data_IF_306766634425
#
_entry.id   IF_306766634425
#
_cell.length_a   1.000
_cell.length_b   1.000
_cell.length_c   1.000
_cell.angle_alpha   90.00
_cell.angle_beta   90.00
_cell.angle_gamma   90.00
#
_symmetry.space_group_name_H-M   'P 1'
#
loop_
_entity.id
_entity.type
_entity.pdbx_description
1 polymer ?
#
# COMPACT_ATOMS: atom_id res chain seq x y z
N UNK A 1 -6.33 -28.04 15.61
CA UNK A 1 -6.45 -26.69 14.46
C UNK A 1 -4.58 -26.20 14.76
N UNK A 2 -4.33 -26.53 13.70
CA UNK A 2 -2.63 -26.02 13.97
C UNK A 2 -2.85 -24.10 14.20
N UNK A 3 -2.07 -23.60 14.72
CA UNK A 3 -1.77 -22.46 14.93
C UNK A 3 -1.71 -21.75 13.63
N UNK A 4 -2.18 -20.46 12.97
CA UNK A 4 -1.92 -20.40 11.76
C UNK A 4 -0.12 -19.86 11.99
N UNK A 5 0.36 -19.64 10.30
CA UNK A 5 1.71 -19.37 10.40
C UNK A 5 2.42 -17.86 10.99
N UNK A 6 3.47 -17.90 11.75
CA UNK A 6 3.30 -16.61 12.42
C UNK A 6 3.80 -15.50 11.37
N UNK A 7 3.20 -14.01 11.38
CA UNK A 7 3.35 -13.21 10.33
C UNK A 7 5.06 -12.83 10.16
N UNK A 8 5.63 -13.03 8.77
CA UNK A 8 6.65 -12.29 8.82
C UNK A 8 7.00 -11.02 8.88
N UNK A 9 7.84 -10.62 9.91
CA UNK A 9 8.08 -9.11 10.12
C UNK A 9 9.94 -8.96 10.05
N UNK A 10 9.89 -7.85 9.02
CA UNK A 10 11.66 -7.09 9.07
C UNK A 10 11.50 -6.37 10.20
N UNK A 11 12.93 -6.43 10.58
CA UNK A 11 13.08 -4.97 11.55
C UNK A 11 14.25 -4.22 11.24
N UNK A 12 14.04 -2.76 11.12
CA UNK A 12 15.05 -2.11 10.97
C UNK A 12 15.26 -1.04 12.13
N UNK A 13 16.51 -0.21 12.60
CA UNK A 13 16.64 0.71 12.99
C UNK A 13 16.91 0.01 14.69
N UNK A 14 17.52 0.69 15.86
CA UNK A 14 18.11 -0.09 16.89
C UNK A 14 17.14 0.92 17.96
N UNK A 15 16.61 2.00 17.62
CA UNK A 15 16.16 3.16 18.66
C UNK A 15 15.39 3.76 17.77
N UNK A 16 14.58 5.04 19.07
CA UNK A 16 13.47 5.92 18.72
C UNK A 16 11.78 5.11 18.29
N UNK A 17 10.96 6.38 18.13
CA UNK A 17 9.96 5.98 18.01
C UNK A 17 9.68 4.84 17.13
N UNK A 18 7.98 3.73 17.34
CA UNK A 18 7.75 3.00 16.48
C UNK A 18 7.13 3.52 15.17
N UNK A 19 7.45 3.27 13.92
CA UNK A 19 7.13 2.96 12.50
C UNK A 19 6.48 1.79 12.11
N UNK A 20 5.71 1.97 11.33
CA UNK A 20 4.83 0.18 10.73
C UNK A 20 4.94 0.62 9.37
N UNK A 21 5.71 -0.33 8.31
CA UNK A 21 5.68 0.28 7.11
C UNK A 21 4.71 -0.83 6.23
N UNK A 22 3.48 -0.37 5.59
CA UNK A 22 2.65 -1.19 5.09
C UNK A 22 2.75 -1.48 3.69
N UNK A 23 3.17 -2.50 2.70
CA UNK A 23 3.37 -2.90 1.80
C UNK A 23 2.24 -2.09 0.74
N UNK A 24 2.37 -1.76 -0.96
CA UNK A 24 1.17 -1.77 -1.55
C UNK A 24 1.04 -3.64 -2.63
N UNK A 25 0.05 -3.85 -3.43
CA UNK A 25 -0.41 -4.66 -3.80
C UNK A 25 -2.05 -5.06 -3.09
N UNK A 26 -2.50 -5.86 -2.64
CA UNK A 26 -1.94 -6.95 -1.55
C UNK A 26 -0.93 -7.99 -2.55
N UNK A 27 -0.60 -8.75 -1.46
CA UNK A 27 0.21 -10.17 -1.68
C UNK A 27 1.59 -9.61 -2.55
N UNK A 28 1.85 -8.33 -2.38
CA UNK A 28 3.25 -8.37 -3.27
C UNK A 28 4.31 -7.59 -2.08
N UNK A 29 4.45 -8.38 -1.17
CA UNK A 29 5.30 -7.64 -0.21
C UNK A 29 6.87 -7.50 -0.73
N UNK A 30 7.76 -6.69 0.45
CA UNK A 30 9.15 -6.46 0.10
C UNK A 30 9.52 -4.99 -0.75
N UNK A 31 8.52 -4.68 -1.36
CA UNK A 31 9.29 -3.39 -1.89
C UNK A 31 9.25 -2.38 -1.70
N UNK A 32 9.00 -1.81 0.50
CA UNK A 32 9.08 -0.99 0.75
C UNK A 32 10.40 -0.85 1.75
N UNK A 33 11.57 -2.19 1.74
CA UNK A 33 12.56 -2.08 2.57
C UNK A 33 13.44 -0.67 1.98
N UNK A 34 13.53 -0.12 1.07
CA UNK A 34 14.64 1.12 0.89
C UNK A 34 13.59 2.15 1.71
N UNK A 35 12.95 2.47 1.78
CA UNK A 35 12.01 3.32 2.66
C UNK A 35 12.44 2.66 3.82
N UNK A 36 12.33 1.26 4.48
CA UNK A 36 12.43 0.91 6.20
C UNK A 36 14.01 1.35 6.21
N UNK A 37 14.43 1.00 5.81
CA UNK A 37 16.53 0.96 5.91
C UNK A 37 16.36 2.49 5.81
N UNK A 38 16.26 3.71 5.33
CA UNK A 38 16.10 5.08 5.90
C UNK A 38 15.53 5.56 6.60
N UNK A 39 14.37 5.22 7.05
CA UNK A 39 13.69 5.52 8.23
C UNK A 39 14.87 4.89 9.20
N UNK A 40 15.29 3.76 9.67
CA UNK A 40 16.18 2.69 10.89
C UNK A 40 17.09 4.01 11.17
N UNK A 41 17.86 4.59 10.44
CA UNK A 41 18.50 5.39 11.08
C UNK A 41 17.91 6.93 12.27
N UNK A 42 16.66 6.78 12.20
CA UNK A 42 15.79 7.31 12.98
C UNK A 42 14.44 6.96 14.28
N UNK A 43 14.46 5.85 13.55
CA UNK A 43 13.04 4.94 13.96
C UNK A 43 13.33 3.57 14.30
N UNK A 44 12.41 2.82 14.91
CA UNK A 44 12.60 1.41 14.91
C UNK A 44 11.30 0.97 13.66
N UNK A 45 11.59 0.58 12.78
CA UNK A 45 10.70 0.24 11.96
C UNK A 45 10.31 -1.45 11.69
N UNK A 46 8.90 -1.71 11.48
CA UNK A 46 8.67 -2.74 11.39
C UNK A 46 8.18 -2.81 10.09
N UNK A 47 8.52 -3.68 9.20
CA UNK A 47 7.73 -4.03 8.20
C UNK A 47 6.87 -5.17 8.12
N UNK A 48 6.32 -5.62 8.20
CA UNK A 48 5.16 -6.78 8.25
C UNK A 48 4.99 -7.03 6.66
N UNK A 49 4.87 -8.20 6.61
CA UNK A 49 4.45 -9.22 5.10
C UNK A 49 2.71 -9.99 5.61
N UNK A 50 2.13 -10.00 4.58
CA UNK A 50 0.59 -9.97 4.86
C UNK A 50 0.75 -11.39 4.58
N UNK A 51 -0.14 -12.47 5.41
CA UNK A 51 -0.01 -13.64 5.29
C UNK A 51 -0.45 -14.54 4.03
N UNK A 52 -0.28 -15.27 3.45
CA UNK A 52 -0.70 -15.68 2.01
C UNK A 52 -2.09 -16.23 2.35
N UNK A 53 -2.65 -16.52 1.29
CA UNK A 53 -3.86 -17.34 1.42
C UNK A 53 -3.79 -18.63 1.66
N UNK A 54 -5.06 -19.14 2.11
CA UNK A 54 -5.23 -20.74 2.78
C UNK A 54 -5.94 -20.85 2.70
N UNK A 55 -6.32 -22.15 4.06
CA UNK A 55 -8.01 -22.48 4.45
C UNK A 55 -8.76 -21.31 4.38
N UNK A 56 -8.59 -19.71 5.25
CA UNK A 56 -9.76 -19.17 5.51
C UNK A 56 -9.02 -18.08 4.44
N UNK A 57 -10.05 -17.22 3.71
CA UNK A 57 -9.63 -16.17 2.45
C UNK A 57 -9.04 -15.29 3.71
N UNK A 58 -8.72 -14.62 2.78
CA UNK A 58 -7.92 -12.90 3.11
C UNK A 58 -9.07 -11.66 3.15
N UNK A 59 -9.44 -11.25 4.24
CA UNK A 59 -10.05 -10.35 3.98
C UNK A 59 -9.57 -8.86 4.34
N UNK A 60 -10.02 -7.82 4.28
CA UNK A 60 -9.57 -6.47 5.29
C UNK A 60 -9.60 -6.68 6.49
N UNK A 61 -10.70 -7.14 6.98
CA UNK A 61 -10.91 -7.83 8.60
C UNK A 61 -9.47 -8.51 9.19
N UNK A 62 -9.52 -9.53 8.20
CA UNK A 62 -8.56 -10.66 8.88
C UNK A 62 -7.21 -9.82 8.75
N UNK A 63 -6.84 -8.93 7.63
CA UNK A 63 -5.52 -8.03 7.86
C UNK A 63 -5.18 -7.07 8.78
N UNK A 64 -6.23 -6.77 9.27
CA UNK A 64 -6.53 -5.64 10.69
C UNK A 64 -6.11 -6.41 11.94
N UNK A 65 -6.69 -7.25 11.77
CA UNK A 65 -6.39 -8.61 13.02
C UNK A 65 -4.90 -8.96 12.94
N UNK A 66 -4.63 -9.00 12.00
CA UNK A 66 -2.96 -10.06 11.54
C UNK A 66 -2.17 -8.55 12.07
N UNK A 67 -2.14 -7.46 11.58
CA UNK A 67 -1.62 -6.50 11.79
C UNK A 67 -1.92 -6.12 13.92
N UNK A 68 -2.80 -5.89 13.93
CA UNK A 68 -2.96 -6.11 15.43
C UNK A 68 -2.50 -7.11 16.11
N UNK A 69 -1.80 -8.56 16.07
CA UNK A 69 -1.05 -9.48 16.20
C UNK A 69 0.30 -8.30 16.50
N UNK A 70 1.09 -8.53 15.12
CA UNK A 70 2.07 -7.74 14.68
C UNK A 70 2.59 -6.54 15.78
N UNK A 71 1.79 -5.72 16.13
CA UNK A 71 1.55 -4.28 16.43
C UNK A 71 1.62 -4.78 18.35
N UNK A 72 1.04 -6.02 18.82
CA UNK A 72 1.53 -5.80 20.38
C UNK A 72 2.10 -6.09 21.13
N UNK A 73 3.50 -5.96 20.50
CA UNK A 73 4.49 -5.65 21.47
C UNK A 73 5.14 -3.85 21.79
N UNK A 74 4.79 -3.51 20.70
CA UNK A 74 5.22 -2.08 20.32
C UNK A 74 4.16 -1.38 20.64
N UNK A 75 2.88 -1.60 20.65
CA UNK A 75 2.08 -0.90 21.98
C UNK A 75 1.92 -1.13 22.90
N UNK A 76 2.70 -2.20 23.54
CA UNK A 76 3.23 -1.68 25.39
C UNK A 76 3.88 -0.65 25.34
N UNK A 77 4.83 0.34 24.58
CA UNK A 77 5.64 1.31 24.60
C UNK A 77 4.38 2.50 24.20
N UNK A 78 3.55 2.57 23.83
CA UNK A 78 2.93 3.35 23.59
C UNK A 78 2.34 3.03 21.83
N UNK A 79 1.41 4.67 21.55
CA UNK A 79 0.91 4.30 20.45
C UNK A 79 2.09 4.48 18.68
N UNK A 80 1.58 3.93 17.77
CA UNK A 80 2.79 3.56 16.88
C UNK A 80 2.68 4.58 15.95
N UNK A 81 3.18 4.95 14.33
CA UNK A 81 3.08 5.48 13.51
C UNK A 81 2.54 4.54 12.73
N UNK A 82 1.81 4.78 11.95
CA UNK A 82 1.82 3.69 10.46
C UNK A 82 1.81 5.06 8.89
N UNK A 83 2.68 3.74 8.22
CA UNK A 83 2.97 4.71 6.91
C UNK A 83 2.63 3.01 6.13
N UNK A 84 1.64 3.43 4.94
CA UNK A 84 1.29 2.38 4.21
C UNK A 84 1.31 3.66 2.89
N UNK A 85 1.86 2.02 1.73
CA UNK A 85 1.99 2.30 0.42
C UNK A 85 0.69 2.03 -0.70
N UNK A 86 0.26 2.83 -1.53
CA UNK A 86 -0.61 1.81 -2.18
C UNK A 86 -2.08 1.31 -1.39
N UNK A 87 -2.24 -0.23 -1.51
CA UNK A 87 -3.11 -1.04 -0.76
C UNK A 87 -2.56 -0.89 0.68
N UNK A 88 -0.86 -1.30 1.09
CA UNK A 88 -0.95 -0.50 2.62
C UNK A 88 -1.57 0.29 3.09
N UNK A 89 -1.67 2.06 2.43
CA UNK A 89 -2.15 3.20 2.55
C UNK A 89 -3.92 2.63 3.12
N UNK A 90 -4.44 2.00 2.68
CA UNK A 90 -5.94 1.51 2.12
C UNK A 90 -6.23 0.56 3.57
N UNK A 91 -5.62 -0.13 4.12
CA UNK A 91 -4.65 -1.18 5.46
C UNK A 91 -4.54 -0.06 6.43
N UNK A 92 -3.75 1.19 6.36
CA UNK A 92 -3.72 1.90 7.14
C UNK A 92 -4.74 2.66 7.62
N UNK A 93 -5.78 3.16 7.05
CA UNK A 93 -7.03 3.87 7.42
C UNK A 93 -7.52 2.56 7.98
N UNK A 94 -7.88 1.86 7.21
CA UNK A 94 -8.82 0.34 8.01
C UNK A 94 -8.53 -0.19 9.49
N UNK A 95 -7.05 0.10 9.90
CA UNK A 95 -6.69 -0.55 10.73
C UNK A 95 -6.74 0.83 11.78
N UNK A 96 -6.75 1.90 11.24
CA UNK A 96 -6.68 3.32 12.29
C UNK A 96 -7.70 3.49 12.56
N UNK A 97 -8.85 3.27 11.73
CA UNK A 97 -10.44 3.53 12.26
C UNK A 97 -11.41 2.54 13.06
N UNK A 98 -10.27 1.45 12.89
CA UNK A 98 -11.12 0.15 14.03
C UNK A 98 -10.17 0.11 15.28
N UNK A 99 -8.84 0.80 15.24
CA UNK A 99 -8.01 0.88 17.08
C UNK A 99 -7.17 1.95 16.89
N UNK A 100 -8.56 3.42 16.85
CA UNK A 100 -8.43 4.78 17.03
C UNK A 100 -7.43 5.34 18.02
N UNK A 101 -7.07 3.97 19.18
CA UNK A 101 -6.22 4.43 20.36
C UNK A 101 -4.66 3.80 19.74
N UNK A 102 -4.11 2.72 18.92
CA UNK A 102 -3.14 2.25 18.95
C UNK A 102 -2.24 3.20 18.16
N UNK A 103 -2.83 4.34 17.23
CA UNK A 103 -2.12 5.19 16.18
C UNK A 103 -2.07 6.48 16.65
N UNK A 104 -0.80 6.84 16.55
CA UNK A 104 -0.34 8.35 16.78
C UNK A 104 -0.27 9.10 15.56
N UNK A 105 -0.04 8.53 14.66
CA UNK A 105 -0.03 9.27 12.69
C UNK A 105 -0.04 7.92 12.16
N UNK A 106 -0.51 8.90 11.07
CA UNK A 106 -0.92 7.88 9.87
C UNK A 106 -0.24 8.72 8.52
N UNK A 107 0.45 8.20 7.47
CA UNK A 107 1.50 8.65 6.70
C UNK A 107 0.41 7.77 5.40
N UNK A 108 -0.39 8.31 4.18
CA UNK A 108 -0.41 7.57 3.63
C UNK A 108 0.10 7.97 2.02
N UNK A 109 1.24 6.91 0.99
CA UNK A 109 1.76 7.49 -0.01
C UNK A 109 0.87 6.65 -1.22
N UNK A 110 0.92 7.48 -2.43
CA UNK A 110 0.39 6.61 -3.08
C UNK A 110 -1.47 5.76 -3.29
N UNK A 111 -1.78 6.68 -2.20
CA UNK A 111 -3.16 6.07 -1.60
C UNK A 111 -3.97 5.68 -2.63
N UNK A 112 -4.84 4.02 -2.65
CA UNK A 112 -5.75 3.91 -3.38
C UNK A 112 -7.07 4.44 -3.51
N UNK A 113 -7.34 3.83 -4.33
CA UNK A 113 -9.34 4.96 -4.97
C UNK A 113 -10.20 4.14 -3.36
N UNK A 114 -11.03 4.88 -3.54
CA UNK A 114 -12.35 4.59 -2.83
C UNK A 114 -13.63 4.76 -2.96
N UNK A 115 -13.62 5.33 -4.46
CA UNK A 115 -15.26 5.67 -4.93
C UNK A 115 -15.15 5.09 -6.72
N UNK A 116 -15.91 4.97 -7.18
CA UNK A 116 -16.18 4.48 -8.75
C UNK A 116 -15.54 5.75 -9.66
N UNK A 117 -15.63 7.18 -9.17
CA UNK A 117 -15.24 7.98 -9.77
C UNK A 117 -13.45 8.18 -9.67
N UNK A 118 -12.89 7.98 -8.94
CA UNK A 118 -11.78 7.98 -8.74
C UNK A 118 -11.16 6.49 -9.72
N UNK A 119 -11.61 5.34 -9.17
CA UNK A 119 -11.52 4.33 -10.02
C UNK A 119 -10.79 4.15 -11.39
N UNK A 120 -12.64 5.52 -11.82
CA UNK A 120 -13.13 4.95 -13.60
C UNK A 120 -11.60 5.98 -14.06
N UNK A 121 -11.42 7.46 -13.36
CA UNK A 121 -9.74 7.69 -13.45
C UNK A 121 -8.47 7.11 -13.42
N UNK A 122 -8.12 6.97 -12.96
CA UNK A 122 -7.60 6.01 -12.52
C UNK A 122 -7.21 4.79 -13.89
N UNK A 123 -8.31 3.87 -13.88
CA UNK A 123 -7.91 3.22 -15.02
C UNK A 123 -7.59 3.76 -16.94
N UNK A 124 -8.40 5.39 -16.58
CA UNK A 124 -8.55 5.64 -18.01
C UNK A 124 -6.58 6.27 -18.06
N UNK A 125 -6.16 7.31 -16.96
CA UNK A 125 -4.93 7.19 -16.71
C UNK A 125 -3.96 6.27 -16.86
N UNK A 126 -4.07 4.99 -16.79
CA UNK A 126 -3.20 4.16 -17.01
C UNK A 126 -3.09 3.37 -18.46
N UNK A 127 -4.60 3.49 -19.07
CA UNK A 127 -5.17 2.94 -20.58
C UNK A 127 -4.22 4.25 -21.61
N UNK A 128 -4.20 5.50 -20.86
CA UNK A 128 -3.57 6.70 -21.42
C UNK A 128 -1.89 6.46 -21.71
N UNK A 129 -1.20 6.10 -21.13
CA UNK A 129 0.06 5.51 -20.27
C UNK A 129 0.62 4.48 -21.11
N UNK A 130 -0.20 3.67 -21.10
CA UNK A 130 0.32 2.59 -21.55
C UNK A 130 0.96 2.73 -23.10
N UNK A 131 1.71 2.30 -23.46
CA UNK A 131 1.97 2.09 -25.21
C UNK A 131 0.89 0.74 -25.54
N UNK A 132 0.90 0.68 -27.10
CA UNK A 132 0.71 -0.51 -27.59
C UNK A 132 1.39 -1.32 -27.17
N UNK A 133 2.05 -1.66 -27.23
CA UNK A 133 2.92 -3.60 -26.73
C UNK A 133 2.60 -3.45 -25.26
N UNK A 134 2.73 -2.44 -24.70
CA UNK A 134 2.29 -2.65 -23.24
C UNK A 134 1.15 -3.59 -22.82
N UNK A 135 0.22 -2.57 -23.68
CA UNK A 135 -1.23 -3.09 -23.51
C UNK A 135 -1.32 -4.78 -24.20
N UNK A 136 -0.78 -5.02 -25.26
CA UNK A 136 -1.03 -5.99 -25.63
C UNK A 136 -0.32 -7.30 -24.61
N UNK A 137 0.56 -7.15 -24.68
CA UNK A 137 1.34 -7.99 -23.02
C UNK A 137 0.95 -8.43 -22.23
N UNK A 138 0.07 -6.94 -20.97
CA UNK A 138 -0.99 -6.99 -20.19
C UNK A 138 -2.12 -8.10 -20.51
N UNK A 139 -2.70 -7.42 -21.66
CA UNK A 139 -4.12 -8.58 -21.97
C UNK A 139 -3.21 -9.98 -22.20
N UNK A 140 -2.07 -9.86 -22.82
CA UNK A 140 -1.66 -11.46 -23.16
C UNK A 140 -1.59 -12.36 -21.15
N UNK A 141 -1.32 -11.61 -20.39
CA UNK A 141 -0.23 -12.15 -19.43
C UNK A 141 -1.98 -12.47 -18.43
N UNK A 142 -3.11 -11.65 -18.58
CA UNK A 142 -4.24 -11.37 -17.96
C UNK A 142 -5.39 -12.89 -18.53
N UNK A 143 -5.21 -13.09 -19.73
CA UNK A 143 -5.56 -14.08 -20.40
C UNK A 143 -5.08 -15.23 -20.13
N UNK A 144 -3.74 -15.50 -20.18
CA UNK A 144 -3.26 -16.43 -19.43
C UNK A 144 -3.91 -17.06 -18.19
N UNK A 145 -3.76 -15.69 -17.41
CA UNK A 145 -4.31 -15.74 -15.61
C UNK A 145 -5.27 -16.48 -15.55
N UNK A 146 -6.37 -15.67 -16.10
CA UNK A 146 -7.65 -16.63 -16.42
C UNK A 146 -7.80 -17.84 -16.50
N UNK A 147 -6.82 -18.59 -17.35
CA UNK A 147 -7.22 -19.63 -17.48
C UNK A 147 -6.24 -20.85 -16.52
N UNK A 148 -5.11 -20.40 -15.83
CA UNK A 148 -4.37 -21.19 -15.87
C UNK A 148 -4.64 -21.46 -14.04
N UNK A 149 -4.49 -22.88 -13.27
CA UNK A 149 -5.05 -23.68 -12.49
C UNK A 149 -3.71 -23.76 -11.44
N UNK A 150 -2.34 -23.98 -11.74
CA UNK A 150 -1.38 -23.83 -11.11
C UNK A 150 -1.16 -22.86 -10.05
N UNK A 151 -0.99 -22.79 -8.83
CA UNK A 151 -0.62 -22.06 -8.12
C UNK A 151 0.85 -21.12 -8.07
N UNK A 152 1.43 -21.94 -8.48
CA UNK A 152 3.07 -21.11 -8.88
C UNK A 152 3.15 -20.04 -10.28
N UNK A 153 2.78 -21.40 -11.07
CA UNK A 153 2.43 -20.16 -12.07
C UNK A 153 1.56 -19.26 -12.50
N UNK A 154 0.54 -19.40 -11.39
CA UNK A 154 -0.57 -17.79 -11.58
C UNK A 154 0.28 -16.72 -10.38
N UNK A 155 1.05 -17.36 -9.86
CA UNK A 155 2.36 -16.27 -8.96
C UNK A 155 2.88 -15.18 -10.02
N UNK A 156 3.54 -16.61 -10.44
CA UNK A 156 4.50 -16.24 -11.63
C UNK A 156 3.76 -15.04 -12.27
N UNK A 157 3.03 -15.33 -13.07
CA UNK A 157 1.79 -14.39 -13.82
C UNK A 157 1.91 -13.61 -13.48
N UNK A 158 1.37 -12.95 -12.26
CA UNK A 158 1.04 -12.08 -11.47
C UNK A 158 2.02 -11.05 -11.25
N UNK A 159 3.24 -11.71 -10.75
CA UNK A 159 4.71 -11.45 -10.74
C UNK A 159 4.71 -10.39 -11.69
N UNK A 160 4.76 -10.96 -13.00
CA UNK A 160 5.29 -10.50 -14.26
C UNK A 160 4.24 -9.24 -14.77
N UNK A 161 2.75 -9.40 -14.99
CA UNK A 161 1.48 -8.44 -14.23
C UNK A 161 1.99 -7.08 -13.13
N UNK A 162 2.13 -7.25 -12.39
CA UNK A 162 3.07 -6.43 -11.20
C UNK A 162 4.07 -5.83 -12.05
N UNK A 163 5.30 -6.01 -12.17
CA UNK A 163 6.18 -5.49 -13.00
C UNK A 163 6.11 -4.39 -14.18
N UNK A 164 5.05 -4.83 -14.79
CA UNK A 164 4.06 -3.89 -16.04
C UNK A 164 3.57 -2.57 -15.52
N UNK A 165 2.73 -3.21 -14.76
CA UNK A 165 1.41 -1.96 -14.04
C UNK A 165 2.87 -0.81 -13.00
N UNK A 166 3.97 -1.66 -12.54
CA UNK A 166 4.63 -1.02 -11.78
C UNK A 166 5.46 0.32 -12.73
N UNK A 167 5.92 -0.18 -13.78
CA UNK A 167 6.79 0.42 -14.93
C UNK A 167 5.59 2.14 -15.34
N UNK A 168 4.64 1.50 -15.87
CA UNK A 168 3.21 2.39 -16.57
C UNK A 168 3.08 3.07 -15.65
N UNK A 169 3.14 2.99 -14.20
CA UNK A 169 2.48 4.26 -13.03
C UNK A 169 3.80 4.63 -12.52
N UNK A 170 5.17 4.37 -12.91
CA UNK A 170 5.87 5.15 -13.02
C UNK A 170 6.30 6.62 -13.46
N UNK A 171 7.00 7.82 -13.28
CA UNK A 171 6.93 8.77 -14.50
C UNK A 171 8.85 8.53 -14.79
N UNK A 172 9.78 8.46 -13.53
CA UNK A 172 11.52 8.69 -14.08
C UNK A 172 11.90 7.73 -13.53
N UNK A 173 12.06 6.81 -12.62
CA UNK A 173 12.47 5.92 -12.23
C UNK A 173 14.10 5.86 -12.19
N UNK A 174 14.88 6.02 -11.25
CA UNK A 174 16.48 5.52 -11.28
C UNK A 174 16.52 4.32 -11.57
N UNK A 175 17.60 4.31 -12.08
CA UNK A 175 18.25 2.97 -13.01
C UNK A 175 18.86 1.84 -12.57
N UNK A 176 18.66 1.94 -11.36
CA UNK A 176 19.50 0.93 -9.82
C UNK A 176 18.39 0.86 -8.77
N UNK A 177 17.10 0.61 -9.13
CA UNK A 177 16.34 0.00 -8.28
C UNK A 177 16.32 -1.77 -8.14
N UNK A 178 17.17 -2.00 -7.03
CA UNK A 178 17.19 -3.63 -6.70
C UNK A 178 15.95 -3.30 -5.46
N UNK A 179 15.29 -3.10 -6.30
CA UNK A 179 13.58 -4.08 -5.49
C UNK A 179 14.23 -5.41 -4.64
N UNK A 180 14.05 -6.14 -3.38
CA UNK A 180 13.93 -7.20 -3.13
C UNK A 180 12.76 -7.79 -3.18
N UNK A 181 12.50 -8.71 -4.42
CA UNK A 181 11.36 -9.63 -4.73
C UNK A 181 10.94 -10.35 -4.13
N UNK A 182 9.90 -10.71 -3.65
CA UNK A 182 9.36 -11.45 -2.21
C UNK A 182 8.03 -12.30 -3.34
N UNK A 183 8.34 -13.86 -2.70
CA UNK A 183 7.43 -14.36 -3.75
C UNK A 183 6.12 -13.83 -3.53
N UNK A 184 5.03 -13.54 -5.12
CA UNK A 184 3.87 -13.01 -4.57
C UNK A 184 2.58 -13.77 -4.21
N UNK A 185 1.63 -13.00 -3.99
CA UNK A 185 0.54 -14.39 -3.62
C UNK A 185 -0.98 -13.94 -4.43
N UNK A 186 -0.86 -14.07 -5.73
CA UNK A 186 -2.17 -13.78 -6.42
C UNK A 186 -3.68 -14.42 -5.84
N UNK A 187 -3.67 -15.69 -5.54
CA UNK A 187 -5.08 -15.99 -4.65
C UNK A 187 -5.14 -14.67 -3.31
N UNK A 188 -4.20 -14.56 -2.68
CA UNK A 188 -4.24 -13.54 -1.57
C UNK A 188 -4.46 -12.19 -1.81
N UNK A 189 -4.00 -11.40 -3.38
CA UNK A 189 -4.25 -10.28 -3.70
C UNK A 189 -5.82 -10.58 -4.00
N UNK A 190 -6.62 -11.49 -5.12
CA UNK A 190 -7.36 -11.58 -5.64
C UNK A 190 -9.18 -11.65 -4.56
N UNK A 191 -8.53 -11.97 -3.55
CA UNK A 191 -9.36 -12.19 -1.86
C UNK A 191 -9.40 -10.93 -1.47
N UNK A 192 -8.48 -10.33 -0.93
CA UNK A 192 -8.09 -8.79 -0.39
C UNK A 192 -9.23 -8.11 -1.25
N UNK A 193 -8.65 -8.43 -2.11
CA UNK A 193 -9.34 -7.16 -3.36
C UNK A 193 -10.54 -7.12 -3.50
N UNK A 194 -11.20 -8.16 -3.79
CA UNK A 194 -13.14 -8.82 -3.45
C UNK A 194 -13.45 -8.05 -2.65
N UNK A 195 -13.02 -8.36 -1.29
CA UNK A 195 -13.30 -7.64 -0.24
C UNK A 195 -13.39 -6.62 -0.19
N UNK A 196 -11.72 -5.66 -0.25
CA UNK A 196 -12.15 -4.26 -0.44
C UNK A 196 -13.29 -3.82 -1.18
N UNK A 197 -12.85 -4.36 -2.39
CA UNK A 197 -14.25 -3.50 -3.35
C UNK A 197 -15.82 -3.79 -3.02
N UNK A 198 -15.87 -5.13 -2.49
CA UNK A 198 -17.41 -5.38 -1.39
C UNK A 198 -17.91 -4.10 -0.47
N UNK A 199 -16.59 -3.97 0.34
CA UNK A 199 -16.79 -2.54 1.74
C UNK A 199 -17.37 -1.51 1.17
N UNK A 200 -16.14 -0.89 -0.32
CA UNK A 200 -16.98 0.38 -0.91
C UNK A 200 -17.98 0.04 -0.97
N UNK A 201 -18.73 -0.84 -1.86
CA UNK A 201 -19.86 -0.87 -2.73
C UNK A 201 -20.83 -0.79 -1.84
N UNK A 202 -20.77 -1.68 -0.54
CA UNK A 202 -21.26 -1.12 0.55
C UNK A 202 -21.48 -0.07 1.11
N UNK A 203 -20.41 0.80 0.88
CA UNK A 203 -20.46 2.07 1.67
C UNK A 203 -19.65 2.21 3.23
N UNK A 204 -19.27 0.90 3.15
CA UNK A 204 -18.47 0.58 5.22
C UNK A 204 -17.27 1.22 4.50
N UNK A 205 -16.47 1.32 3.34
CA UNK A 205 -15.26 2.53 3.26
C UNK A 205 -15.74 3.46 2.09
N UNK A 206 -15.35 4.60 2.26
CA UNK A 206 -14.64 4.92 3.58
C UNK A 206 -15.11 5.33 4.63
N UNK A 207 -16.77 5.27 4.84
CA UNK A 207 -17.11 5.99 6.17
C UNK A 207 -16.60 5.17 7.31
N UNK A 208 -15.98 4.09 7.16
CA UNK A 208 -15.82 3.87 8.50
C UNK A 208 -14.47 4.46 9.27
N UNK A 209 -13.82 5.64 8.21
CA UNK A 209 -12.91 6.54 8.47
C UNK A 209 -12.92 7.73 9.02
N UNK A 210 -14.41 8.01 9.23
CA UNK A 210 -14.63 8.67 10.24
C UNK A 210 -14.35 8.59 11.76
N UNK A 211 -14.11 7.23 12.36
CA UNK A 211 -13.62 7.14 13.46
C UNK A 211 -11.99 7.32 13.59
N UNK A 212 -11.16 7.49 12.63
CA UNK A 212 -9.94 8.12 13.03
C UNK A 212 -9.49 9.13 13.53
N UNK A 213 -8.89 8.90 14.72
CA UNK A 213 -8.14 10.19 15.47
C UNK A 213 -6.61 10.91 15.25
N UNK A 214 -6.20 10.12 14.91
CA UNK A 214 -4.63 10.37 14.56
C UNK A 214 -4.74 11.59 13.38
N UNK A 215 -4.06 11.85 13.32
CA UNK A 215 -3.91 12.96 12.49
C UNK A 215 -3.20 12.12 10.93
N UNK A 216 -3.52 12.84 10.04
CA UNK A 216 -3.31 11.69 8.66
C UNK A 216 -2.65 12.88 7.22
N UNK A 217 -2.04 12.27 7.09
CA UNK A 217 -1.08 13.01 5.84
C UNK A 217 -0.86 12.24 4.42
N UNK A 218 -1.76 12.59 3.88
CA UNK A 218 -1.66 11.54 2.35
C UNK A 218 -0.04 12.62 1.14
N UNK A 219 1.01 11.94 1.29
CA UNK A 219 1.67 12.11 -0.32
C UNK A 219 1.73 11.71 -1.40
N UNK A 220 1.35 12.05 -2.30
CA UNK A 220 0.87 11.75 -3.24
C UNK A 220 1.85 12.52 -4.69
N UNK A 221 2.16 11.55 -6.20
CA UNK A 221 2.77 12.04 -6.91
C UNK A 221 2.32 13.20 -7.77
N UNK A 222 2.21 13.53 -8.47
CA UNK A 222 1.07 14.32 -9.73
C UNK A 222 1.38 13.51 -10.99
N UNK A 223 2.49 12.98 -11.11
CA UNK A 223 2.10 12.20 -12.10
C UNK A 223 1.71 10.32 -12.04
N UNK A 224 1.36 10.34 -10.59
CA UNK A 224 0.61 8.94 -9.93
C UNK A 224 -0.90 8.78 -11.24
N UNK A 225 -0.92 7.93 -11.54
CA UNK A 225 -2.21 7.64 -12.79
C UNK A 225 -3.19 7.40 -11.54
N UNK A 226 -2.87 7.02 -10.35
CA UNK A 226 -4.04 7.45 -9.22
C UNK A 226 -4.41 8.94 -8.97
N UNK A 227 -5.75 8.77 -9.22
CA UNK A 227 -6.19 10.93 -9.30
C UNK A 227 -5.99 10.98 -7.70
N UNK A 228 -4.25 11.28 -7.31
CA UNK A 228 -4.38 12.09 -5.50
C UNK A 228 -5.68 13.13 -5.50
N UNK A 229 -5.84 14.38 -6.24
CA UNK A 229 -6.67 15.05 -5.55
C UNK A 229 -8.70 14.40 -5.50
N UNK A 230 -8.44 13.62 -6.32
CA UNK A 230 -10.45 12.63 -6.26
C UNK A 230 -9.74 12.10 -5.24
N UNK A 231 -9.34 11.04 -4.81
CA UNK A 231 -8.86 10.25 -3.39
C UNK A 231 -9.02 11.17 -2.64
N UNK A 232 -8.44 12.45 -2.37
CA UNK A 232 -8.11 13.43 -1.07
C UNK A 232 -9.48 13.55 -1.20
N UNK A 233 -10.55 14.50 -1.68
CA UNK A 233 -11.66 14.88 -1.66
C UNK A 233 -12.81 13.69 -1.62
N UNK A 234 -12.46 12.31 -1.77
CA UNK A 234 -13.17 11.30 -1.30
C UNK A 234 -13.18 10.91 0.40
N UNK A 235 -11.85 10.78 0.41
CA UNK A 235 -11.46 11.02 2.28
C UNK A 235 -11.21 12.06 3.13
N UNK A 236 -11.41 13.27 2.58
CA UNK A 236 -11.82 14.55 2.89
C UNK A 236 -13.47 14.75 3.43
N UNK A 237 -13.74 14.07 2.86
CA UNK A 237 -15.18 13.92 4.08
C UNK A 237 -15.69 13.23 5.10
N UNK A 238 -14.72 12.61 5.45
CA UNK A 238 -15.08 11.60 6.69
C UNK A 238 -13.68 11.61 7.41
N UNK A 239 -12.60 12.49 7.23
CA UNK A 239 -11.16 12.39 7.44
C UNK A 239 -10.92 14.37 7.51
N UNK A 240 -11.57 15.62 7.70
CA UNK A 240 -11.79 16.53 7.49
C UNK A 240 -10.64 17.45 7.74
N UNK A 241 -9.51 16.87 8.58
CA UNK A 241 -8.31 17.68 8.53
C UNK A 241 -6.83 16.57 8.06
N UNK A 242 -7.48 15.99 6.84
CA UNK A 242 -6.75 14.66 6.29
C UNK A 242 -5.55 16.03 5.20
N UNK A 243 -4.18 16.07 5.56
CA UNK A 243 -3.48 16.72 4.82
C UNK A 243 -2.94 15.99 3.51
N UNK A 244 -3.20 17.11 2.34
CA UNK A 244 -2.46 16.69 1.19
C UNK A 244 -1.25 17.28 0.68
N UNK A 245 -0.04 16.44 0.27
CA UNK A 245 1.27 16.55 -0.22
C UNK A 245 1.51 16.34 -1.23
N UNK A 246 1.56 17.01 -2.36
CA UNK A 246 1.62 16.45 -3.85
C UNK A 246 3.39 16.54 -3.87
N UNK A 247 3.95 15.75 -4.46
CA UNK A 247 5.56 15.85 -5.32
C UNK A 247 5.60 15.61 -6.38
N UNK A 248 6.02 16.91 -6.93
CA UNK A 248 6.21 17.13 -8.85
C UNK A 248 7.11 16.33 -9.17
N UNK A 249 6.41 15.83 -10.35
CA UNK A 249 7.45 15.22 -11.19
C UNK A 249 7.71 13.71 -10.70
N UNK A 250 6.47 13.15 -9.79
CA UNK A 250 6.39 12.44 -9.71
C UNK A 250 5.47 11.08 -9.38
N UNK A 251 5.82 9.67 -10.18
CA UNK A 251 5.21 8.90 -10.19
C UNK A 251 4.21 7.81 -8.70
N UNK A 252 3.93 6.76 -9.04
CA UNK A 252 3.65 6.11 -8.18
C UNK A 252 3.93 6.00 -7.04
N UNK A 253 5.62 5.33 -6.69
CA UNK A 253 6.37 5.04 -6.48
C UNK A 253 7.68 6.23 -5.84
N UNK A 254 7.47 6.91 -5.03
CA UNK A 254 8.24 8.31 -4.81
C UNK A 254 9.83 8.07 -4.42
N UNK A 255 10.07 6.90 -3.40
CA UNK A 255 11.64 6.80 -3.05
C UNK A 255 12.34 6.16 -4.63
N UNK A 256 11.76 5.74 -5.54
CA UNK A 256 12.46 5.29 -6.79
C UNK A 256 12.46 6.17 -7.91
N UNK A 257 11.50 7.57 -7.82
CA UNK A 257 11.67 8.87 -8.66
C UNK A 257 12.82 9.90 -8.87
N UNK A 258 13.35 10.08 -9.79
CA UNK A 258 15.17 10.77 -10.11
C UNK A 258 14.70 11.98 -9.17
N UNK A 259 13.86 12.56 -9.52
CA UNK A 259 13.73 14.00 -8.55
C UNK A 259 12.67 14.25 -8.26
N UNK A 260 11.81 13.03 -7.31
CA UNK A 260 10.96 13.39 -6.00
C UNK A 260 11.88 12.37 -4.73
N UNK A 261 12.88 11.56 -5.27
CA UNK A 261 13.16 10.57 -4.10
C UNK A 261 13.76 11.63 -2.42
N UNK A 262 14.67 12.61 -2.70
CA UNK A 262 15.20 12.97 -1.75
C UNK A 262 14.08 14.14 -1.18
N UNK A 263 13.38 15.08 -2.19
CA UNK A 263 12.46 15.88 -1.51
C UNK A 263 10.44 14.82 -0.76
N UNK A 264 10.47 13.41 -1.19
CA UNK A 264 9.88 12.51 -0.56
C UNK A 264 10.47 12.31 1.00
N UNK A 265 11.66 11.82 1.32
CA UNK A 265 12.10 11.21 2.35
C UNK A 265 12.10 12.53 3.56
N UNK A 266 12.61 13.52 2.74
CA UNK A 266 12.67 15.18 3.67
C UNK A 266 11.40 15.02 4.27
N UNK A 267 10.18 14.63 3.27
CA UNK A 267 9.38 14.96 3.72
C UNK A 267 7.76 13.85 4.31
N UNK A 268 8.49 12.61 4.61
CA UNK A 268 8.14 11.30 5.03
C UNK A 268 8.69 11.81 6.69
N UNK A 269 10.34 12.10 6.83
CA UNK A 269 10.91 11.85 7.88
C UNK A 269 9.63 13.14 9.04
N UNK A 270 9.80 14.47 8.09
CA UNK A 270 9.12 15.22 8.82
C UNK A 270 7.82 15.07 9.60
N UNK A 271 7.29 14.29 8.33
CA UNK A 271 5.75 13.92 8.85
C UNK A 271 5.80 13.36 9.82
N UNK A 272 6.26 12.32 9.87
CA UNK A 272 6.99 11.33 11.04
C UNK A 272 7.33 12.35 12.44
N UNK A 273 7.52 13.04 12.34
CA UNK A 273 8.02 13.99 13.36
C UNK A 273 9.99 13.60 13.56
#
# INVERSE_FOLDING_TARGET
MQPPDPIQVRFYGKSGPWVVLLHGGPGAPGEMAPVARRLGDRFRVLEPFERASGEVPLTVARHVADLGEVLREPLREGPVRLVGFSWGAMLALAYAARRPGDIDRVVLIGCGTFDRRSREAYVARMAQRMSPDERRRIQSLEARLAVETDRGRRNALFAQLGSLYARVQSFKPLANNSEETLPCDEAGFRETWQDALSLQERGVQPAEFARIRAPVVMIHGDEDPHPGPLIHDSLARFIPDIEYRELPRCGHKPWIERWASDAFYELLTACLG
#
